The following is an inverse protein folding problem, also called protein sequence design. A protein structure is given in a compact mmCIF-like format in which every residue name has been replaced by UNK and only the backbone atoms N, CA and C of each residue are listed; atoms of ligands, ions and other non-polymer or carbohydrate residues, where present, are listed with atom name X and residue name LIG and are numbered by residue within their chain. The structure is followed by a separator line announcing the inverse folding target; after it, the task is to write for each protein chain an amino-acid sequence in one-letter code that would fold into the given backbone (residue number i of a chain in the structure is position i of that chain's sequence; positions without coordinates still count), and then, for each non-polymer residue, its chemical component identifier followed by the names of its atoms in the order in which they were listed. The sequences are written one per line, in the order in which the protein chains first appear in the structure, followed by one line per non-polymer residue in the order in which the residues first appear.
data_IF_226729737513
#
_entry.id   IF_226729737513
#
_cell.length_a   1.000
_cell.length_b   1.000
_cell.length_c   1.000
_cell.angle_alpha   90.00
_cell.angle_beta   90.00
_cell.angle_gamma   90.00
#
_symmetry.space_group_name_H-M   'P 1'
#
loop_
_entity.id
_entity.type
_entity.pdbx_description
1 polymer ?
#
# COMPACT_ATOMS: atom_id res chain seq x y z
N UNK A 1 -7.44 -2.00 -9.79
CA UNK A 1 -7.04 -3.14 -9.06
C UNK A 1 -6.77 -3.34 -7.49
N UNK A 2 -6.96 -4.10 -7.09
CA UNK A 2 -6.69 -4.34 -5.08
C UNK A 2 -4.56 -4.49 -4.96
N UNK A 3 -4.01 -3.96 -3.91
CA UNK A 3 -2.95 -4.43 -3.81
C UNK A 3 -2.66 -4.37 -2.53
N UNK A 4 -1.87 -5.42 -1.79
CA UNK A 4 -1.60 -5.29 -0.21
C UNK A 4 -0.01 -4.71 -0.20
N UNK A 5 0.29 -3.81 0.40
CA UNK A 5 1.28 -2.88 0.58
C UNK A 5 2.34 -3.18 1.79
N UNK A 6 3.05 -3.77 2.00
CA UNK A 6 3.99 -3.87 3.07
C UNK A 6 5.02 -3.01 3.37
N UNK A 7 4.85 -2.21 4.21
CA UNK A 7 5.69 -1.61 4.77
C UNK A 7 6.69 -1.70 5.94
N UNK A 8 7.88 -1.20 5.87
CA UNK A 8 8.90 -0.93 6.95
C UNK A 8 9.80 0.29 7.00
N UNK A 9 10.20 0.71 8.01
CA UNK A 9 11.07 2.14 8.40
C UNK A 9 11.77 1.37 9.91
N UNK A 10 13.46 2.40 9.79
CA UNK A 10 13.91 2.44 11.12
C UNK A 10 13.66 2.79 12.38
N UNK A 11 13.14 2.70 13.34
CA UNK A 11 13.07 3.04 14.13
C UNK A 11 13.96 4.73 14.33
N UNK A 12 15.15 5.54 14.02
CA UNK A 12 15.39 6.79 13.69
C UNK A 12 14.77 7.13 13.39
N UNK A 13 14.13 6.81 11.74
CA UNK A 13 13.48 8.07 10.64
C UNK A 13 11.64 7.60 11.65
N UNK A 14 11.11 7.30 12.27
CA UNK A 14 9.61 7.61 13.00
C UNK A 14 9.62 9.09 12.54
N UNK A 15 10.08 9.98 12.96
CA UNK A 15 9.39 10.90 13.32
C UNK A 15 9.42 11.23 11.27
N UNK A 16 10.13 11.47 11.21
CA UNK A 16 10.49 11.87 9.21
C UNK A 16 9.29 11.23 8.66
N UNK A 17 8.97 9.73 8.59
CA UNK A 17 7.88 8.81 8.26
C UNK A 17 5.97 9.20 9.05
N UNK A 18 6.03 9.63 10.22
CA UNK A 18 5.07 10.26 10.92
C UNK A 18 4.36 11.81 9.91
N UNK A 19 5.58 12.51 9.83
CA UNK A 19 5.54 13.78 9.07
C UNK A 19 5.19 13.10 7.46
N UNK A 20 5.60 12.29 7.10
CA UNK A 20 5.38 12.39 5.59
C UNK A 20 3.88 11.70 5.35
N UNK A 21 3.78 10.82 6.47
CA UNK A 21 2.49 10.27 6.66
C UNK A 21 0.70 11.25 6.64
N UNK A 22 1.76 12.49 7.56
CA UNK A 22 0.95 13.56 7.58
C UNK A 22 0.42 14.00 6.28
N UNK A 23 1.28 14.45 5.57
CA UNK A 23 1.75 15.20 4.18
C UNK A 23 0.64 14.54 3.18
N UNK A 24 0.75 13.17 3.12
CA UNK A 24 0.15 12.18 2.10
C UNK A 24 -1.17 12.11 2.52
N UNK A 25 -1.79 12.14 3.76
CA UNK A 25 -3.10 12.20 4.28
C UNK A 25 -4.14 13.36 3.71
N UNK A 26 -3.25 14.14 4.74
CA UNK A 26 -3.67 15.95 3.89
C UNK A 26 -3.94 16.13 2.42
N UNK A 27 -2.84 15.70 1.48
CA UNK A 27 -2.99 15.71 -0.18
C UNK A 27 -4.42 14.68 -0.30
N UNK A 28 -4.61 13.37 0.34
CA UNK A 28 -5.48 12.53 0.07
C UNK A 28 -7.00 13.13 0.20
N UNK A 29 -7.02 13.75 1.56
CA UNK A 29 -8.51 14.35 2.11
C UNK A 29 -8.97 16.00 1.13
N UNK A 30 -7.76 16.43 0.19
CA UNK A 30 -8.04 17.22 -0.73
C UNK A 30 -8.08 16.76 -2.19
N UNK A 31 -8.16 15.68 -2.29
CA UNK A 31 -8.43 15.05 -3.36
C UNK A 31 -7.29 14.77 -4.47
N UNK A 32 -5.77 14.99 -4.18
CA UNK A 32 -5.11 14.74 -4.95
C UNK A 32 -5.32 13.44 -5.32
N UNK A 33 -5.02 13.21 -6.68
CA UNK A 33 -5.08 11.82 -7.02
C UNK A 33 -3.74 10.89 -7.52
N UNK A 34 -2.19 11.44 -6.79
CA UNK A 34 -1.14 11.37 -7.05
C UNK A 34 -0.78 10.22 -6.35
N UNK A 35 -1.63 9.38 -4.93
CA UNK A 35 -1.29 8.62 -4.54
C UNK A 35 -2.11 7.43 -4.41
N UNK A 36 -2.31 5.98 -4.28
CA UNK A 36 -3.05 5.27 -4.49
C UNK A 36 -4.08 5.32 -3.34
N UNK A 37 -5.58 5.14 -3.55
CA UNK A 37 -6.47 4.93 -2.50
C UNK A 37 -6.16 4.22 -1.68
N UNK A 38 -6.45 4.51 -0.32
CA UNK A 38 -6.44 3.15 0.80
C UNK A 38 -7.52 3.05 1.38
N UNK A 39 -7.52 0.98 0.74
CA UNK A 39 -8.99 1.00 1.18
C UNK A 39 -9.01 -0.24 2.35
N UNK A 40 -7.66 -0.34 3.03
CA UNK A 40 -8.00 -0.90 4.14
C UNK A 40 -6.03 -0.36 5.05
N UNK A 41 -6.35 -0.31 6.29
CA UNK A 41 -4.75 0.12 7.27
C UNK A 41 -5.10 1.66 6.73
N UNK A 42 -3.80 2.18 7.48
CA UNK A 42 -2.39 1.19 7.55
C UNK A 42 -2.56 0.55 9.25
N UNK A 43 -1.81 -0.97 9.10
CA UNK A 43 -2.25 -1.53 10.47
C UNK A 43 -0.57 -1.88 10.63
N UNK A 44 -0.15 -1.30 11.99
CA UNK A 44 0.86 -1.93 12.90
C UNK A 44 0.72 -3.36 12.87
N UNK A 45 2.20 -3.94 12.51
CA UNK A 45 2.75 -4.98 13.74
C UNK A 45 2.87 -4.96 14.95
N UNK A 46 2.33 -5.65 15.97
CA UNK A 46 2.97 -4.77 17.49
C UNK A 46 4.17 -5.06 17.64
N UNK A 47 5.11 -4.05 18.08
CA UNK A 47 6.81 -3.99 18.73
C UNK A 47 7.26 -4.10 17.35
N UNK A 48 6.72 -3.70 16.15
CA UNK A 48 7.73 -3.53 15.04
C UNK A 48 7.40 -2.49 14.03
N UNK A 49 8.49 -2.04 13.34
CA UNK A 49 8.50 -0.72 12.89
C UNK A 49 8.14 -1.33 11.32
N UNK A 50 7.43 -2.08 11.06
CA UNK A 50 6.84 -2.73 9.90
C UNK A 50 4.93 -2.93 9.94
N UNK A 51 4.53 -2.68 8.61
CA UNK A 51 3.18 -3.37 8.94
C UNK A 51 2.85 -3.37 7.58
N UNK A 52 1.40 -2.81 7.45
CA UNK A 52 0.52 -2.95 5.80
C UNK A 52 -0.55 -2.42 5.63
N UNK A 53 -0.83 -2.01 4.19
CA UNK A 53 -2.27 -0.89 3.87
C UNK A 53 -2.29 -2.04 2.64
N UNK A 54 -3.24 -2.02 2.36
CA UNK A 54 -4.18 -1.95 1.62
C UNK A 54 -4.89 -1.13 0.71
N UNK A 55 -4.75 -0.95 -0.81
CA UNK A 55 -4.79 0.19 -1.76
C UNK A 55 -5.49 -0.46 -2.65
N UNK A 56 -6.53 0.79 -3.64
CA UNK A 56 -7.07 0.26 -4.41
C UNK A 56 -6.85 1.65 -5.55
N UNK A 57 -6.23 1.04 -6.73
CA UNK A 57 -6.34 1.58 -8.10
C UNK A 57 -5.90 1.26 -9.43
N UNK A 58 -6.46 1.16 -10.38
CA UNK A 58 -5.99 0.83 -11.67
C UNK A 58 -4.75 1.38 -12.52
N UNK A 59 -4.04 2.54 -11.54
CA UNK A 59 -2.99 2.99 -11.90
C UNK A 59 -1.34 2.62 -11.52
N UNK A 60 -1.07 1.60 -11.36
CA UNK A 60 0.38 1.17 -10.75
C UNK A 60 1.28 2.21 -10.54
N UNK A 61 1.76 3.50 -11.28
CA UNK A 61 2.50 4.43 -10.61
C UNK A 61 1.56 5.35 -8.96
N UNK A 62 0.94 5.09 -9.16
CA UNK A 62 0.31 5.81 -8.14
C UNK A 62 0.93 4.77 -6.92
N UNK A 63 1.03 3.80 -6.63
CA UNK A 63 1.65 2.81 -5.99
C UNK A 63 3.22 3.13 -6.04
N UNK A 64 3.98 3.32 -7.29
CA UNK A 64 5.21 3.61 -7.41
C UNK A 64 5.91 5.57 -6.65
N UNK A 65 4.70 6.31 -7.02
CA UNK A 65 4.60 7.64 -6.06
C UNK A 65 4.81 7.40 -4.83
N UNK A 66 4.13 6.59 -3.77
CA UNK A 66 4.17 5.89 -2.22
C UNK A 66 5.64 5.45 -2.36
N UNK A 67 6.00 4.40 -2.43
CA UNK A 67 7.59 4.37 -2.47
C UNK A 67 8.20 5.18 -3.05
N UNK A 68 8.51 6.18 -3.68
CA UNK A 68 9.31 7.43 -3.88
C UNK A 68 9.10 8.40 -3.01
N UNK A 69 7.58 8.70 -2.80
CA UNK A 69 7.73 9.49 -1.48
C UNK A 69 8.17 9.59 -0.32
N UNK A 70 8.33 7.99 0.42
CA UNK A 70 9.14 7.51 1.12
C UNK A 70 10.04 7.30 1.48
N UNK A 71 10.73 7.36 0.09
CA UNK A 71 12.13 7.37 0.18
C UNK A 71 12.91 8.40 0.85
N UNK A 72 14.35 8.25 1.61
CA UNK A 72 14.70 6.75 2.12
C UNK A 72 14.29 6.04 2.83
N UNK A 73 13.37 6.82 3.78
CA UNK A 73 12.72 6.71 5.24
C UNK A 73 12.33 5.18 5.13
N UNK A 74 11.06 5.27 4.47
CA UNK A 74 10.48 3.59 4.43
C UNK A 74 10.85 3.08 2.96
N UNK A 75 10.90 1.77 2.91
CA UNK A 75 10.33 0.51 2.09
C UNK A 75 8.93 0.17 1.91
N UNK A 76 8.90 0.00 0.38
CA UNK A 76 7.72 -0.34 0.18
C UNK A 76 7.64 -1.87 -0.84
N UNK A 77 6.89 -2.47 -0.46
CA UNK A 77 6.21 -3.67 -1.10
C UNK A 77 4.87 -4.06 -1.54
N UNK A 78 4.68 -4.14 -2.50
CA UNK A 78 3.43 -3.93 -3.28
C UNK A 78 3.12 -5.42 -3.71
N UNK A 79 2.01 -6.16 -3.48
CA UNK A 79 1.80 -7.24 -3.78
C UNK A 79 0.16 -7.25 -4.38
N UNK A 80 -0.17 -7.49 -5.97
CA UNK A 80 -1.37 -7.42 -6.38
C UNK A 80 -2.37 -8.45 -5.35
N UNK A 81 -3.55 -8.16 -4.67
CA UNK A 81 -4.36 -9.19 -4.93
C UNK A 81 -5.62 -9.77 -5.64
N UNK A 82 -5.52 -10.91 -6.42
CA UNK A 82 -6.18 -11.52 -6.91
C UNK A 82 -7.85 -11.77 -6.35
N UNK A 83 -8.95 -11.85 -6.69
CA UNK A 83 -9.84 -12.51 -6.51
C UNK A 83 -9.92 -13.78 -5.72
N UNK A 84 -10.06 -14.82 -4.99
CA UNK A 84 -10.16 -16.18 -4.95
C UNK A 84 -11.47 -16.65 -5.75
N UNK A 85 -12.14 -16.48 -5.91
CA UNK A 85 -13.90 -16.65 -6.67
C UNK A 85 -13.02 -16.72 -8.04
N UNK A 86 -12.73 -15.72 -8.51
CA UNK A 86 -12.62 -15.90 -10.07
C UNK A 86 -10.98 -16.87 -10.65
N UNK A 87 -10.36 -17.01 -9.51
CA UNK A 87 -9.21 -18.31 -9.49
C UNK A 87 -9.53 -19.39 -9.63
N UNK A 88 -10.48 -19.79 -8.99
CA UNK A 88 -11.49 -20.89 -8.85
C UNK A 88 -12.09 -21.46 -10.20
N UNK A 89 -13.14 -20.98 -10.58
CA UNK A 89 -14.11 -20.38 -11.93
C UNK A 89 -12.76 -20.94 -12.98
N UNK A 90 -11.54 -20.29 -13.29
CA UNK A 90 -10.65 -20.59 -14.06
C UNK A 90 -10.31 -21.90 -13.50
N UNK A 91 -9.51 -22.15 -12.37
CA UNK A 91 -9.56 -23.67 -12.47
C UNK A 91 -10.55 -24.54 -12.65
N UNK A 92 -11.20 -24.28 -12.41
CA UNK A 92 -12.40 -25.61 -12.81
C UNK A 92 -12.91 -25.33 -14.26
N UNK A 93 -12.53 -24.44 -14.61
CA UNK A 93 -12.27 -24.85 -15.97
C UNK A 93 -11.44 -25.34 -16.80
N UNK A 94 -10.19 -25.21 -16.47
CA UNK A 94 -9.18 -26.29 -16.96
C UNK A 94 -9.08 -27.67 -16.92
N UNK A 95 -9.81 -28.40 -15.66
CA UNK A 95 -10.29 -29.10 -15.12
C UNK A 95 -11.09 -30.15 -15.92
N UNK A 96 -11.65 -29.12 -16.64
CA UNK A 96 -12.82 -30.00 -17.97
C UNK A 96 -12.36 -29.80 -19.15
#
# INVERSE_FOLDING_TARGET
MKFIGFWEYDAEDVMKVIEKFGQMTAEREKGVERFARTIFGPFHISGEHRGFTVFETDDPDKLANISIFYTPEMRWSFLLINDSSKLTELYLKMKK
#
